data_IF_695386504573
#
_entry.id   IF_695386504573
#
_cell.length_a   1.000
_cell.length_b   1.000
_cell.length_c   1.000
_cell.angle_alpha   90.00
_cell.angle_beta   90.00
_cell.angle_gamma   90.00
#
_symmetry.space_group_name_H-M   'P 1'
#
loop_
_entity.id
_entity.type
_entity.pdbx_description
1 polymer ?
#
# COMPACT_ATOMS: atom_id res chain seq x y z
N UNK A 1 18.65 10.11 -16.71
CA UNK A 1 18.36 8.85 -15.74
C UNK A 1 19.97 7.56 -16.18
N UNK A 2 19.54 6.77 -17.00
CA UNK A 2 20.14 6.18 -17.20
C UNK A 2 21.90 5.97 -17.11
N UNK A 3 22.17 7.04 -17.61
CA UNK A 3 23.98 7.94 -17.98
C UNK A 3 24.16 8.02 -16.10
N UNK A 4 23.11 9.20 -15.65
CA UNK A 4 22.91 9.75 -14.21
C UNK A 4 23.34 8.35 -13.11
N UNK A 5 22.81 7.46 -13.24
CA UNK A 5 22.58 6.37 -12.45
C UNK A 5 23.82 5.63 -12.19
N UNK A 6 24.33 5.07 -13.58
CA UNK A 6 26.07 5.09 -13.70
C UNK A 6 26.74 5.86 -12.77
N UNK A 7 26.69 7.37 -13.19
CA UNK A 7 27.64 8.39 -12.78
C UNK A 7 27.75 8.16 -11.08
N UNK A 8 26.73 8.21 -10.57
CA UNK A 8 25.83 8.63 -9.23
C UNK A 8 26.94 7.09 -8.65
N UNK A 9 26.69 5.87 -9.00
CA UNK A 9 27.31 4.48 -8.96
C UNK A 9 28.56 4.46 -8.84
N UNK A 10 29.09 5.18 -9.78
CA UNK A 10 30.56 5.28 -9.59
C UNK A 10 30.87 6.01 -8.50
N UNK A 11 30.47 7.60 -8.54
CA UNK A 11 30.43 8.26 -7.05
C UNK A 11 30.51 7.47 -5.56
N UNK A 12 29.29 6.52 -5.74
CA UNK A 12 29.52 5.74 -4.30
C UNK A 12 30.37 4.90 -4.25
N UNK A 13 30.94 4.26 -5.42
CA UNK A 13 31.15 2.52 -5.62
C UNK A 13 31.75 2.15 -4.49
N UNK A 14 33.12 2.89 -3.53
CA UNK A 14 33.74 2.50 -2.67
C UNK A 14 33.06 2.53 -1.51
N UNK A 15 31.78 3.14 -1.44
CA UNK A 15 30.81 2.84 -0.21
C UNK A 15 29.98 2.18 0.15
N UNK A 16 29.79 1.34 1.81
CA UNK A 16 29.37 0.21 2.23
C UNK A 16 27.65 0.90 2.20
N UNK A 17 27.30 0.26 2.06
CA UNK A 17 25.36 0.32 2.51
C UNK A 17 25.32 0.32 4.09
N UNK A 18 24.36 1.63 4.56
CA UNK A 18 24.17 1.75 6.11
C UNK A 18 25.13 2.72 6.49
N UNK A 19 26.29 3.22 5.53
CA UNK A 19 27.41 3.79 6.94
C UNK A 19 27.14 5.57 6.39
N UNK A 20 25.91 5.70 6.58
CA UNK A 20 25.31 7.37 6.34
C UNK A 20 26.40 8.35 6.51
N UNK A 21 27.47 8.57 4.88
CA UNK A 21 28.08 9.18 4.45
C UNK A 21 27.64 10.73 4.01
N UNK A 22 28.51 11.79 4.50
CA UNK A 22 28.13 13.11 4.06
C UNK A 22 29.23 13.74 3.02
N UNK A 23 28.08 14.22 1.96
CA UNK A 23 28.66 14.52 1.05
C UNK A 23 28.81 16.01 0.72
N UNK A 24 29.97 16.71 0.70
CA UNK A 24 30.50 18.33 0.96
C UNK A 24 29.53 18.94 -0.12
N UNK A 25 28.27 19.40 0.61
CA UNK A 25 27.88 21.13 -0.26
C UNK A 25 28.66 20.76 -1.97
N UNK A 26 28.08 21.95 -2.47
CA UNK A 26 28.35 22.60 -4.02
C UNK A 26 29.14 21.69 -4.66
N UNK A 27 29.36 20.88 -4.02
CA UNK A 27 30.96 19.94 -5.27
C UNK A 27 30.03 19.24 -5.95
N UNK A 28 30.82 19.07 -7.48
CA UNK A 28 29.66 17.86 -9.16
C UNK A 28 29.21 17.11 -8.43
N UNK A 29 30.21 16.28 -7.50
CA UNK A 29 29.22 14.94 -7.06
C UNK A 29 27.90 15.47 -6.59
N UNK A 30 27.95 16.51 -5.07
CA UNK A 30 26.78 16.93 -4.60
C UNK A 30 25.44 16.85 -5.74
N UNK A 31 25.91 18.47 -6.57
CA UNK A 31 24.91 18.41 -7.53
C UNK A 31 24.63 17.16 -8.16
N UNK A 32 25.46 16.57 -9.06
CA UNK A 32 24.52 15.68 -9.87
C UNK A 32 23.64 15.06 -8.67
N UNK A 33 23.77 14.03 -7.72
CA UNK A 33 23.54 13.26 -6.94
C UNK A 33 22.13 14.20 -6.39
N UNK A 34 21.90 15.19 -6.13
CA UNK A 34 20.88 16.35 -5.97
C UNK A 34 19.79 16.30 -6.99
N UNK A 35 20.46 16.06 -8.25
CA UNK A 35 19.78 16.17 -9.56
C UNK A 35 19.18 14.83 -9.90
N UNK A 36 19.57 13.77 -9.50
CA UNK A 36 19.06 12.47 -10.00
C UNK A 36 18.17 12.10 -9.16
N UNK A 37 18.10 12.73 -7.80
CA UNK A 37 17.44 12.52 -6.80
C UNK A 37 16.36 12.94 -7.25
N UNK A 38 16.19 14.34 -7.65
CA UNK A 38 15.09 15.08 -7.83
C UNK A 38 14.41 14.43 -9.49
N UNK A 39 15.55 13.97 -10.07
CA UNK A 39 14.54 13.65 -11.31
C UNK A 39 13.70 12.25 -10.93
N UNK A 40 14.16 11.47 -9.69
CA UNK A 40 13.68 10.25 -9.54
C UNK A 40 12.44 10.92 -9.04
N UNK A 41 12.13 11.80 -8.10
CA UNK A 41 11.03 12.27 -7.36
C UNK A 41 10.47 12.44 -8.54
N UNK A 42 10.53 13.36 -9.48
CA UNK A 42 9.83 13.53 -10.48
C UNK A 42 8.90 12.56 -11.41
N UNK A 43 9.83 11.46 -11.28
CA UNK A 43 9.43 10.16 -12.19
C UNK A 43 8.49 9.61 -11.23
N UNK A 44 8.47 9.30 -9.83
CA UNK A 44 7.91 8.85 -9.11
C UNK A 44 6.39 9.66 -9.10
N UNK A 45 6.43 10.98 -9.29
CA UNK A 45 5.11 11.67 -9.00
C UNK A 45 4.41 10.99 -10.76
N UNK A 46 4.86 11.45 -11.59
CA UNK A 46 4.34 10.59 -12.69
C UNK A 46 3.86 9.64 -12.90
N UNK A 47 4.21 8.75 -12.30
CA UNK A 47 3.56 7.57 -11.55
C UNK A 47 1.76 7.17 -11.26
N UNK A 48 2.42 8.47 -10.35
CA UNK A 48 1.27 8.50 -9.39
C UNK A 48 0.02 9.58 -9.92
N UNK A 49 0.43 10.22 -10.67
CA UNK A 49 -0.48 11.09 -11.36
C UNK A 49 -0.99 10.79 -13.07
N UNK A 50 -0.07 9.62 -13.42
CA UNK A 50 -0.21 8.41 -14.51
C UNK A 50 -1.79 7.84 -14.65
N UNK A 51 -2.23 7.69 -15.43
CA UNK A 51 -3.45 7.03 -15.99
C UNK A 51 -3.37 5.24 -15.33
N UNK A 52 -4.45 4.34 -14.85
CA UNK A 52 -3.68 2.88 -15.20
C UNK A 52 -2.88 2.29 -16.01
N UNK A 53 -3.60 2.37 -17.18
CA UNK A 53 -2.83 2.19 -18.17
C UNK A 53 -1.38 2.26 -18.48
N UNK A 54 -1.37 3.71 -18.52
CA UNK A 54 0.70 3.86 -18.23
C UNK A 54 0.84 3.70 -17.01
N UNK A 55 0.54 3.91 -15.78
CA UNK A 55 0.95 2.74 -14.96
C UNK A 55 1.27 2.04 -14.68
N UNK A 56 0.53 0.67 -15.38
CA UNK A 56 1.45 -0.53 -15.33
C UNK A 56 2.31 -0.64 -16.87
N UNK A 57 2.37 0.18 -17.84
CA UNK A 57 3.94 0.19 -18.40
C UNK A 57 4.56 0.54 -17.77
N UNK A 58 4.38 1.69 -17.07
CA UNK A 58 5.93 2.47 -16.17
C UNK A 58 6.77 1.92 -15.16
N UNK A 59 5.39 0.92 -14.50
CA UNK A 59 6.48 -0.34 -13.33
C UNK A 59 6.70 -1.13 -14.52
N UNK A 60 6.29 -1.60 -15.74
CA UNK A 60 6.93 -2.71 -16.00
C UNK A 60 8.73 -2.44 -16.30
N UNK A 61 8.39 -0.91 -17.34
CA UNK A 61 9.78 0.00 -17.72
C UNK A 61 10.94 0.04 -16.47
N UNK A 62 10.27 0.33 -15.35
CA UNK A 62 11.23 0.28 -14.39
C UNK A 62 11.51 -1.06 -13.94
N UNK A 63 10.66 -1.85 -13.84
CA UNK A 63 11.33 -3.55 -13.59
C UNK A 63 12.37 -4.14 -14.66
N UNK A 64 12.08 -3.89 -16.02
CA UNK A 64 13.06 -4.44 -17.23
C UNK A 64 14.44 -3.45 -17.17
N UNK A 65 14.20 -2.31 -16.77
CA UNK A 65 15.61 -1.30 -16.81
C UNK A 65 16.74 -1.43 -15.64
N UNK A 66 16.48 -2.39 -14.97
CA UNK A 66 16.94 -2.23 -13.41
C UNK A 66 17.61 -1.01 -12.99
N UNK A 67 16.75 -0.08 -13.31
CA UNK A 67 17.14 1.42 -12.79
C UNK A 67 16.91 1.80 -11.33
N UNK A 68 15.81 0.59 -11.24
CA UNK A 68 14.87 1.02 -9.45
C UNK A 68 15.41 0.15 -8.61
N UNK A 69 16.66 -1.44 -9.05
CA UNK A 69 17.53 -1.75 -8.47
C UNK A 69 18.96 -0.74 -7.81
N UNK A 70 19.26 0.23 -9.30
CA UNK A 70 20.68 1.14 -8.54
C UNK A 70 19.95 2.40 -7.51
N UNK A 71 18.71 3.04 -8.21
CA UNK A 71 18.07 3.63 -7.34
C UNK A 71 17.97 3.02 -5.57
N UNK A 72 18.09 2.38 -5.62
CA UNK A 72 17.52 1.35 -4.11
C UNK A 72 18.79 1.10 -3.07
N UNK A 73 19.69 1.24 -4.11
CA UNK A 73 21.01 0.54 -3.45
C UNK A 73 21.97 2.02 -2.94
N UNK A 74 21.66 2.62 -4.26
CA UNK A 74 22.21 4.29 -4.02
C UNK A 74 21.56 5.00 -2.52
N UNK A 75 20.35 5.05 -2.52
CA UNK A 75 19.74 5.66 -1.75
C UNK A 75 19.84 5.31 0.26
N UNK A 76 20.84 3.52 -0.24
CA UNK A 76 20.79 3.20 1.53
C UNK A 76 22.23 3.19 1.34
N UNK A 77 23.22 3.80 0.43
CA UNK A 77 24.39 4.39 0.54
C UNK A 77 24.25 6.13 1.02
N UNK A 78 23.25 6.96 1.14
CA UNK A 78 22.82 8.22 1.48
C UNK A 78 22.31 8.29 2.55
N UNK A 79 21.57 6.94 2.90
CA UNK A 79 21.03 7.50 4.07
C UNK A 79 21.42 7.27 5.14
N UNK A 80 21.30 7.79 6.41
CA UNK A 80 21.73 7.82 7.45
C UNK A 80 21.50 6.49 8.10
N UNK A 81 21.68 6.13 9.20
CA UNK A 81 21.30 4.71 10.04
C UNK A 81 20.78 5.23 11.21
N UNK A 82 20.00 6.05 11.34
CA UNK A 82 19.59 6.83 12.34
C UNK A 82 19.55 8.59 11.55
N UNK A 83 17.99 8.35 11.46
CA UNK A 83 17.35 9.59 10.32
C UNK A 83 16.43 10.57 11.33
N UNK A 84 17.47 11.00 12.14
CA UNK A 84 16.62 11.53 13.32
C UNK A 84 17.24 12.89 12.84
N UNK A 85 16.12 14.14 12.93
CA UNK A 85 16.35 15.43 13.18
C UNK A 85 16.10 15.80 14.08
N UNK A 86 17.78 16.18 14.44
CA UNK A 86 18.04 17.36 15.60
C UNK A 86 17.19 18.70 15.52
N UNK A 87 16.17 18.90 15.61
CA UNK A 87 15.23 20.11 15.69
C UNK A 87 14.77 20.00 16.99
N UNK A 88 15.13 21.83 17.33
CA UNK A 88 15.42 22.06 19.07
C UNK A 88 14.20 21.87 19.32
N UNK A 89 13.76 21.83 20.68
CA UNK A 89 12.89 21.57 21.59
C UNK A 89 11.50 22.49 20.97
N UNK A 90 10.52 21.89 20.31
CA UNK A 90 9.22 22.82 20.48
C UNK A 90 8.52 22.07 21.89
N UNK A 91 8.94 22.44 23.23
CA UNK A 91 7.73 21.91 24.15
C UNK A 91 6.90 22.25 23.61
N UNK A 92 6.35 21.68 23.54
CA UNK A 92 3.90 21.20 23.62
C UNK A 92 3.80 19.81 23.51
N UNK A 93 3.40 19.36 24.29
CA UNK A 93 3.48 18.01 24.78
C UNK A 93 2.58 17.60 23.95
N UNK A 94 2.52 15.59 24.72
CA UNK A 94 1.49 14.70 24.08
C UNK A 94 2.18 13.28 24.02
N UNK A 95 2.13 12.67 24.89
CA UNK A 95 2.43 11.13 24.93
C UNK A 95 2.86 10.03 23.86
N UNK A 96 2.61 10.46 22.76
CA UNK A 96 2.10 9.36 22.21
C UNK A 96 2.63 10.23 20.07
N UNK A 97 3.61 10.87 20.30
CA UNK A 97 3.83 11.46 18.87
C UNK A 97 5.03 10.46 18.64
N UNK A 98 5.39 9.93 17.02
CA UNK A 98 6.31 9.34 16.68
C UNK A 98 7.17 10.09 16.97
N UNK A 99 8.93 10.19 16.56
CA UNK A 99 9.67 10.68 16.43
C UNK A 99 9.91 11.47 15.43
N UNK A 100 10.68 13.11 15.24
CA UNK A 100 10.87 13.64 14.57
C UNK A 100 11.50 12.56 13.78
N UNK A 101 11.96 12.80 11.97
CA UNK A 101 12.81 12.08 11.10
C UNK A 101 12.55 12.40 9.87
N UNK A 102 13.62 12.27 9.21
CA UNK A 102 13.80 12.79 7.46
C UNK A 102 12.61 12.05 6.86
N UNK A 103 12.32 11.19 7.31
CA UNK A 103 10.53 10.69 7.18
C UNK A 103 9.35 11.59 7.00
N UNK A 104 9.20 11.83 8.43
CA UNK A 104 8.18 12.63 8.27
C UNK A 104 8.21 14.44 8.49
N UNK A 105 9.40 14.93 8.61
CA UNK A 105 9.67 16.59 8.83
C UNK A 105 9.75 16.66 7.11
N UNK A 106 9.06 17.94 6.66
CA UNK A 106 8.66 18.21 5.28
C UNK A 106 10.07 18.59 4.34
N UNK A 107 10.36 18.48 3.61
CA UNK A 107 11.80 18.71 2.76
C UNK A 107 11.47 20.01 1.88
N UNK A 108 12.14 21.31 2.36
CA UNK A 108 12.32 22.01 2.22
C UNK A 108 13.79 22.61 1.12
N UNK A 109 13.35 22.30 -0.32
CA UNK A 109 14.42 22.84 -0.79
C UNK A 109 14.54 24.21 -1.56
N UNK A 110 15.15 25.12 -1.49
CA UNK A 110 15.09 26.31 -1.64
C UNK A 110 16.44 26.64 -2.32
N UNK A 111 16.09 27.66 -3.84
CA UNK A 111 17.86 28.14 -4.62
C UNK A 111 18.73 29.00 -3.83
N UNK A 112 17.92 30.10 -1.97
CA UNK A 112 18.49 30.38 -1.71
C UNK A 112 18.97 29.84 -0.32
N UNK A 113 18.71 28.58 -0.08
CA UNK A 113 18.86 28.42 1.37
C UNK A 113 20.21 28.03 1.07
N UNK A 114 21.01 28.36 2.31
CA UNK A 114 22.81 27.31 2.57
C UNK A 114 22.04 25.78 2.25
N UNK A 115 22.75 24.83 1.60
CA UNK A 115 22.75 24.18 0.87
C UNK A 115 23.30 22.82 2.18
N UNK A 116 23.19 22.24 3.23
CA UNK A 116 24.03 21.26 3.59
C UNK A 116 24.06 19.91 3.82
N UNK A 117 25.19 19.59 4.34
CA UNK A 117 25.17 17.88 3.95
C UNK A 117 24.15 17.26 3.99
N UNK A 118 23.40 17.42 5.09
CA UNK A 118 22.13 16.49 5.51
C UNK A 118 21.37 16.63 4.27
N UNK A 119 21.29 17.33 3.48
CA UNK A 119 20.08 17.47 2.35
C UNK A 119 19.99 16.58 1.53
N UNK A 120 21.39 15.86 1.41
CA UNK A 120 21.02 14.84 0.60
C UNK A 120 20.56 13.33 0.92
N UNK A 121 20.88 13.60 2.59
CA UNK A 121 20.19 12.01 3.68
C UNK A 121 18.99 12.61 3.49
N UNK A 122 18.38 13.76 3.28
CA UNK A 122 16.86 13.83 3.40
C UNK A 122 16.10 13.71 2.32
N UNK A 123 16.55 14.07 1.00
CA UNK A 123 16.25 13.52 -0.04
C UNK A 123 16.20 12.15 -0.39
N UNK A 124 17.22 11.36 0.05
CA UNK A 124 17.28 10.11 0.16
C UNK A 124 16.69 9.75 1.02
N UNK A 125 15.77 10.26 1.94
CA UNK A 125 15.25 9.39 2.63
C UNK A 125 13.39 9.47 1.81
N UNK A 126 13.34 10.47 1.83
CA UNK A 126 12.47 11.04 1.05
C UNK A 126 11.41 9.99 -0.37
N UNK A 127 12.75 10.08 -0.98
CA UNK A 127 12.78 9.28 -2.38
C UNK A 127 12.71 7.74 -1.78
N UNK A 128 13.05 7.26 -0.88
CA UNK A 128 12.91 5.84 -0.46
C UNK A 128 11.37 5.62 0.29
N UNK A 129 11.12 6.35 0.97
CA UNK A 129 9.80 6.88 0.95
C UNK A 129 8.53 6.47 -0.07
N UNK A 130 8.94 7.49 -1.05
CA UNK A 130 8.30 7.54 -2.62
C UNK A 130 7.99 6.39 -3.23
N UNK A 131 9.11 5.87 -3.46
CA UNK A 131 8.98 4.73 -3.42
C UNK A 131 8.49 3.11 -3.06
N UNK A 132 8.53 3.06 -1.67
CA UNK A 132 7.79 2.24 -0.62
C UNK A 132 6.46 2.33 -0.78
N UNK A 133 5.61 3.34 -0.85
CA UNK A 133 4.38 4.09 -0.97
C UNK A 133 3.73 4.10 -1.92
N UNK A 134 4.81 4.38 -3.59
CA UNK A 134 4.15 4.50 -4.60
C UNK A 134 4.17 3.00 -5.54
N UNK A 135 5.38 2.33 -5.88
CA UNK A 135 5.56 1.24 -6.02
C UNK A 135 5.78 -0.18 -5.36
N UNK A 136 5.23 -0.48 -4.23
CA UNK A 136 5.41 -1.60 -3.25
C UNK A 136 5.69 -3.08 -3.54
N UNK A 137 5.12 -2.98 -4.54
CA UNK A 137 5.13 -4.33 -5.59
C UNK A 137 6.32 -4.26 -6.08
N UNK A 138 7.31 -3.55 -6.85
CA UNK A 138 8.49 -3.23 -6.90
C UNK A 138 9.51 -3.51 -6.31
N UNK A 139 9.42 -2.64 -5.20
CA UNK A 139 10.37 -2.92 -4.07
C UNK A 139 10.60 -3.79 -3.45
N UNK A 140 9.38 -4.61 -3.50
CA UNK A 140 9.47 -5.89 -2.49
C UNK A 140 9.99 -6.73 -3.33
N UNK A 141 9.68 -7.07 -5.11
CA UNK A 141 10.70 -7.96 -5.72
C UNK A 141 12.19 -7.17 -5.67
N UNK A 142 12.62 -6.27 -5.26
CA UNK A 142 14.25 -5.89 -5.19
C UNK A 142 14.40 -6.60 -3.65
N UNK A 143 13.66 -5.99 -2.74
CA UNK A 143 14.13 -7.10 -1.41
C UNK A 143 14.22 -8.57 -1.67
N UNK A 144 13.65 -9.19 -2.03
CA UNK A 144 13.85 -10.77 -2.28
C UNK A 144 15.03 -10.88 -3.23
N UNK A 145 15.47 -9.97 -4.63
CA UNK A 145 16.49 -10.41 -4.82
C UNK A 145 17.84 -9.60 -4.03
N UNK A 146 17.75 -8.95 -3.10
CA UNK A 146 18.75 -8.39 -2.20
C UNK A 146 19.79 -9.58 -1.77
N UNK A 147 21.22 -9.25 -1.66
CA UNK A 147 21.80 -10.32 -1.56
C UNK A 147 21.29 -10.80 0.17
N UNK A 148 21.11 -11.58 0.88
CA UNK A 148 20.55 -12.41 2.39
C UNK A 148 21.54 -11.33 3.46
N UNK A 149 23.17 -10.73 2.84
CA UNK A 149 23.67 -10.32 4.30
C UNK A 149 22.93 -8.22 4.66
N UNK A 150 22.37 -8.07 3.59
CA UNK A 150 21.87 -6.73 3.44
C UNK A 150 20.48 -6.65 3.51
N UNK A 151 19.33 -7.60 3.45
CA UNK A 151 18.04 -7.94 3.92
C UNK A 151 17.62 -7.35 5.42
N UNK A 152 18.26 -7.75 6.02
CA UNK A 152 18.33 -7.26 7.46
C UNK A 152 18.28 -5.47 7.94
N UNK A 153 19.38 -5.00 7.25
CA UNK A 153 19.20 -3.73 7.27
C UNK A 153 18.28 -2.72 6.67
N UNK A 154 17.54 -3.16 5.67
CA UNK A 154 16.81 -3.38 5.09
C UNK A 154 15.72 -3.24 5.40
N UNK A 155 15.53 -4.26 6.03
CA UNK A 155 14.16 -4.74 6.93
C UNK A 155 14.05 -3.80 8.25
N UNK A 156 14.84 -4.24 9.05
CA UNK A 156 14.95 -3.00 10.27
C UNK A 156 15.10 -1.44 9.87
N UNK A 157 15.57 -1.19 8.74
CA UNK A 157 14.96 0.20 8.86
C UNK A 157 13.86 0.53 8.40
N UNK A 158 13.51 -0.14 7.55
CA UNK A 158 11.75 -0.09 7.26
C UNK A 158 10.95 0.04 8.24
N UNK A 159 11.07 -1.06 9.11
CA UNK A 159 9.97 -1.59 9.91
C UNK A 159 10.45 -0.64 10.91
N UNK A 160 11.45 0.10 11.34
CA UNK A 160 11.56 1.13 12.46
C UNK A 160 11.06 2.38 11.79
N UNK A 161 11.69 3.18 10.96
CA UNK A 161 11.11 4.11 10.30
C UNK A 161 10.46 4.41 9.43
N UNK A 162 9.79 3.29 8.70
CA UNK A 162 8.69 4.01 7.15
C UNK A 162 7.56 3.16 7.36
N UNK A 163 7.47 1.84 7.78
CA UNK A 163 6.56 1.22 8.15
C UNK A 163 5.49 1.98 9.16
N UNK A 164 5.75 2.30 10.18
CA UNK A 164 4.87 2.99 11.07
C UNK A 164 4.20 4.06 10.78
N UNK A 165 4.99 4.86 9.59
CA UNK A 165 4.12 6.24 9.30
C UNK A 165 3.27 5.74 7.60
N UNK A 166 3.64 4.79 7.12
CA UNK A 166 2.28 4.11 6.15
C UNK A 166 1.76 3.57 6.83
N UNK A 167 1.18 2.72 7.75
CA UNK A 167 0.26 2.36 8.51
C UNK A 167 -0.23 3.80 9.10
N UNK A 168 0.41 4.21 9.64
CA UNK A 168 -0.82 6.01 10.12
C UNK A 168 -1.78 6.44 8.64
N UNK A 169 -0.64 6.73 7.95
CA UNK A 169 -1.61 7.61 6.92
C UNK A 169 -2.41 6.57 6.17
N UNK A 170 -2.58 4.77 6.33
CA UNK A 170 -3.51 4.50 5.73
C UNK A 170 -4.61 4.50 6.73
N UNK A 171 -4.28 4.05 8.13
CA UNK A 171 -5.44 4.43 9.34
C UNK A 171 -5.78 5.71 9.46
N UNK A 172 -5.30 6.82 9.06
CA UNK A 172 -6.02 8.32 9.09
C UNK A 172 -6.61 8.58 8.02
N UNK A 173 -6.26 7.52 6.92
CA UNK A 173 -7.68 7.53 5.40
C UNK A 173 -8.55 7.01 5.58
N UNK A 174 -8.85 6.01 6.50
CA UNK A 174 -9.65 5.03 7.06
C UNK A 174 -10.51 5.97 7.73
N UNK A 175 -10.33 6.57 9.03
CA UNK A 175 -10.69 7.06 9.71
C UNK A 175 -11.64 8.32 8.92
N UNK A 176 -11.07 9.00 8.29
CA UNK A 176 -11.60 10.08 7.32
C UNK A 176 -12.77 9.68 6.13
N UNK A 177 -12.42 8.47 5.89
CA UNK A 177 -13.44 7.55 4.88
C UNK A 177 -14.97 7.50 5.77
N UNK A 178 -15.84 7.99 5.59
CA UNK A 178 -16.92 7.59 6.18
C UNK A 178 -17.42 6.03 5.87
N UNK A 179 -16.99 5.01 5.67
CA UNK A 179 -17.84 4.24 5.00
C UNK A 179 -17.29 3.10 6.02
N UNK A 180 -18.21 2.85 6.74
CA UNK A 180 -18.49 1.66 7.73
C UNK A 180 -18.10 0.03 6.77
N UNK A 181 -16.68 -0.98 7.36
CA UNK A 181 -16.19 -1.80 6.16
C UNK A 181 -17.22 -3.34 6.61
N UNK A 182 -17.34 -4.35 6.33
CA UNK A 182 -18.13 -5.12 6.19
C UNK A 182 -17.70 -6.43 5.19
N UNK A 183 -16.03 -7.33 4.88
CA UNK A 183 -15.45 -8.18 4.37
C UNK A 183 -15.89 -9.20 3.24
N UNK A 184 -14.61 -9.77 2.36
CA UNK A 184 -14.77 -10.64 1.34
C UNK A 184 -13.34 -11.03 0.65
N UNK A 185 -12.49 -11.08 1.26
CA UNK A 185 -10.52 -10.83 0.88
C UNK A 185 -9.81 -10.10 -0.08
N UNK A 186 -8.85 -9.99 0.53
CA UNK A 186 -7.96 -8.80 -0.12
C UNK A 186 -6.64 -9.14 -0.47
N UNK A 187 -6.50 -10.31 -0.87
CA UNK A 187 -5.19 -10.80 -0.68
C UNK A 187 -4.47 -10.78 -2.21
N UNK A 188 -5.65 -10.82 -2.71
CA UNK A 188 -5.01 -10.99 -4.75
C UNK A 188 -4.86 -9.40 -5.13
N UNK A 189 -5.61 -8.23 -4.72
CA UNK A 189 -5.20 -7.23 -4.77
C UNK A 189 -4.16 -6.56 -4.29
N UNK A 190 -4.02 -6.81 -3.10
CA UNK A 190 -2.71 -6.12 -2.35
C UNK A 190 -1.38 -6.43 -2.93
N UNK A 191 -1.63 -7.95 -3.89
CA UNK A 191 -0.32 -8.86 -3.92
C UNK A 191 0.60 -8.13 -5.43
N UNK A 192 -0.80 -8.19 -6.46
CA UNK A 192 -0.21 -7.45 -7.97
C UNK A 192 -0.77 -6.37 -8.39
N UNK A 193 -1.06 -5.10 -7.69
CA UNK A 193 -1.34 -4.01 -8.12
C UNK A 193 -0.71 -3.14 -6.99
N UNK A 194 -0.20 -2.07 -7.58
CA UNK A 194 0.14 -0.86 -6.93
C UNK A 194 -0.91 0.08 -6.11
N UNK A 195 -1.26 -0.59 -6.26
CA UNK A 195 -3.01 0.60 -5.47
C UNK A 195 -2.88 0.55 -3.75
N UNK A 196 -3.37 1.51 -2.93
CA UNK A 196 -2.87 1.61 -1.39
C UNK A 196 -4.50 0.67 -1.35
N UNK A 197 -4.17 0.15 0.28
CA UNK A 197 -4.82 -0.47 0.91
C UNK A 197 -6.14 0.01 0.75
N UNK A 198 -6.37 1.39 0.89
CA UNK A 198 -7.75 1.75 1.17
C UNK A 198 -8.54 1.75 -0.40
N UNK A 199 -8.03 1.98 -1.40
CA UNK A 199 -8.02 1.85 -2.36
C UNK A 199 -9.11 0.34 -2.91
N UNK A 200 -7.84 -0.83 -2.57
CA UNK A 200 -8.27 -2.07 -2.91
C UNK A 200 -9.65 -2.94 -1.75
N UNK A 201 -9.29 -2.09 -0.38
CA UNK A 201 -11.14 -2.33 0.51
C UNK A 201 -12.24 -1.50 -0.42
N UNK A 202 -12.31 -0.17 -1.23
CA UNK A 202 -12.97 0.17 -1.57
C UNK A 202 -13.52 -1.28 -3.15
N UNK A 203 -12.63 -1.26 -3.68
CA UNK A 203 -13.08 -1.95 -4.63
C UNK A 203 -13.49 -3.57 -4.38
N UNK A 204 -12.93 -4.15 -3.50
CA UNK A 204 -13.19 -5.19 -2.84
C UNK A 204 -15.06 -5.31 -2.40
N UNK A 205 -15.21 -4.10 -1.61
CA UNK A 205 -16.89 -4.02 -1.64
C UNK A 205 -17.55 -3.34 -2.36
N UNK A 206 -17.21 -2.88 -3.25
CA UNK A 206 -18.14 -3.06 -4.92
C UNK A 206 -18.27 -4.08 -5.18
N UNK A 207 -17.37 -5.08 -5.37
CA UNK A 207 -17.38 -6.43 -5.62
C UNK A 207 -18.68 -7.22 -4.76
N UNK A 208 -18.67 -7.00 -3.66
CA UNK A 208 -19.50 -7.84 -2.67
C UNK A 208 -20.66 -7.70 -2.65
N UNK A 209 -21.05 -5.99 -2.42
CA UNK A 209 -22.50 -5.42 -3.20
C UNK A 209 -23.19 -5.85 -4.10
N UNK A 210 -21.97 -5.95 -5.23
CA UNK A 210 -22.64 -6.61 -6.78
C UNK A 210 -23.10 -7.94 -6.63
N UNK A 211 -22.14 -8.70 -5.89
CA UNK A 211 -22.42 -10.18 -5.97
C UNK A 211 -24.27 -10.35 -4.52
N UNK A 212 -23.76 -9.42 -4.01
CA UNK A 212 -25.45 -9.73 -3.40
C UNK A 212 -26.88 -8.85 -3.54
N UNK A 213 -26.72 -7.84 -4.75
CA UNK A 213 -27.48 -7.17 -5.38
C UNK A 213 -28.55 -7.81 -5.72
N UNK A 214 -29.77 -7.19 -5.06
CA UNK A 214 -30.97 -8.07 -5.80
C UNK A 214 -31.57 -9.37 -5.19
N UNK A 215 -30.10 -9.98 -4.47
CA UNK A 215 -30.25 -11.28 -3.45
C UNK A 215 -31.61 -10.91 -2.74
N UNK A 216 -32.47 -11.45 -1.95
CA UNK A 216 -33.73 -11.74 -1.17
C UNK A 216 -33.46 -12.71 -0.19
N UNK A 217 -33.47 -12.13 1.36
CA UNK A 217 -33.16 -13.39 2.96
C UNK A 217 -34.02 -14.26 2.16
N UNK A 218 -34.10 -15.25 3.19
CA UNK A 218 -34.80 -16.78 3.17
C UNK A 218 -36.12 -16.57 4.40
N UNK A 219 -36.93 -16.74 3.61
CA UNK A 219 -38.25 -16.45 5.01
C UNK A 219 -38.40 -17.69 5.65
N UNK A 220 -37.68 -18.15 6.07
CA UNK A 220 -37.42 -19.19 6.89
C UNK A 220 -36.47 -18.66 8.20
N UNK A 221 -35.16 -18.55 8.03
CA UNK A 221 -34.14 -18.20 8.59
C UNK A 221 -33.73 -16.70 8.48
N UNK A 222 -34.35 -15.84 7.89
CA UNK A 222 -33.89 -14.62 7.55
C UNK A 222 -32.81 -13.83 7.21
N UNK A 223 -31.59 -14.92 6.82
CA UNK A 223 -30.48 -14.78 6.38
C UNK A 223 -30.37 -14.85 4.95
N UNK A 224 -29.71 -14.17 4.48
CA UNK A 224 -29.20 -14.41 2.75
C UNK A 224 -28.01 -15.91 2.93
N UNK A 225 -27.50 -15.89 3.74
CA UNK A 225 -26.42 -17.17 3.59
C UNK A 225 -26.92 -17.46 4.72
N UNK A 226 -27.07 -19.73 4.30
CA UNK A 226 -27.58 -20.63 5.48
C UNK A 226 -26.05 -20.43 6.57
N UNK A 227 -26.35 -20.44 7.26
CA UNK A 227 -25.40 -20.72 8.71
C UNK A 227 -24.47 -21.78 9.00
N UNK A 228 -24.49 -22.85 7.92
CA UNK A 228 -23.98 -23.94 8.13
C UNK A 228 -23.14 -24.16 6.73
N UNK A 229 -24.09 -23.89 5.85
CA UNK A 229 -23.39 -24.47 4.37
C UNK A 229 -22.68 -22.83 3.66
N UNK A 230 -23.76 -21.83 3.80
CA UNK A 230 -23.39 -20.70 3.17
C UNK A 230 -23.84 -20.91 1.56
N UNK A 231 -24.77 -21.28 1.88
CA UNK A 231 -25.78 -21.08 0.71
C UNK A 231 -27.10 -20.58 0.05
N UNK A 232 -27.43 -19.97 -1.00
CA UNK A 232 -27.94 -18.75 -1.14
C UNK A 232 -29.56 -19.07 -1.21
N UNK A 233 -30.58 -18.59 -0.95
CA UNK A 233 -31.82 -19.07 -0.82
C UNK A 233 -32.39 -19.12 -2.50
N UNK A 234 -32.16 -20.38 -3.03
CA UNK A 234 -32.36 -20.91 -4.64
C UNK A 234 -33.72 -21.24 -5.04
N UNK A 235 -34.33 -21.54 -4.05
CA UNK A 235 -35.69 -22.45 -3.98
C UNK A 235 -36.81 -21.13 -3.82
N UNK A 236 -37.74 -21.06 -4.93
CA UNK A 236 -38.95 -19.66 -5.11
C UNK A 236 -40.10 -20.67 -4.72
N UNK A 237 -40.78 -20.42 -4.37
CA UNK A 237 -42.44 -20.49 -4.60
C UNK A 237 -43.19 -19.98 -5.37
N UNK A 238 -43.55 -20.65 -6.66
CA UNK A 238 -44.20 -20.62 -7.58
C UNK A 238 -45.75 -19.25 -7.45
N UNK A 239 -46.33 -19.87 -6.26
CA UNK A 239 -47.93 -18.49 -5.82
C UNK A 239 -46.80 -17.41 -5.20
N UNK A 240 -46.29 -17.60 -4.21
CA UNK A 240 -46.03 -16.10 -3.95
C UNK A 240 -44.39 -15.73 -3.91
N UNK A 241 -43.71 -15.97 -4.80
CA UNK A 241 -42.23 -15.88 -5.46
C UNK A 241 -41.46 -15.67 -4.36
N UNK A 242 -41.61 -15.68 -3.14
CA UNK A 242 -40.15 -15.82 -1.87
C UNK A 242 -39.52 -16.98 -2.04
N UNK A 243 -38.54 -16.73 -1.43
CA UNK A 243 -37.20 -17.45 -1.42
C UNK A 243 -36.62 -18.53 -0.17
N UNK A 244 -35.85 -19.12 -0.53
CA UNK A 244 -35.55 -20.26 0.66
C UNK A 244 -34.66 -20.70 0.69
N UNK A 245 -34.00 -21.22 1.42
CA UNK A 245 -32.74 -21.57 1.25
C UNK A 245 -33.27 -23.46 0.93
N UNK A 246 -32.20 -24.56 0.41
CA UNK A 246 -32.77 -25.59 0.47
C UNK A 246 -32.32 -26.50 1.55
N UNK A 247 -31.76 -26.23 2.19
CA UNK A 247 -32.02 -26.94 3.77
C UNK A 247 -33.20 -26.33 5.06
N UNK A 248 -33.36 -24.93 4.56
CA UNK A 248 -34.54 -24.18 5.50
C UNK A 248 -35.84 -25.04 5.06
N UNK A 249 -36.11 -25.43 3.85
CA UNK A 249 -37.10 -25.62 3.27
C UNK A 249 -37.57 -26.85 3.36
N UNK A 250 -36.08 -28.00 3.25
CA UNK A 250 -36.48 -29.22 3.58
C UNK A 250 -37.16 -29.59 5.34
N UNK A 251 -35.80 -28.67 5.77
CA UNK A 251 -36.37 -29.03 7.22
C UNK A 251 -38.06 -28.84 7.73
N UNK A 252 -38.70 -27.68 6.93
CA UNK A 252 -39.72 -27.30 6.90
C UNK A 252 -40.87 -28.56 7.04
N UNK A 253 -40.45 -29.22 5.54
CA UNK A 253 -41.19 -29.98 5.06
C UNK A 253 -41.35 -31.42 5.86
N UNK A 254 -40.59 -31.50 6.75
CA UNK A 254 -40.04 -32.79 7.38
C UNK A 254 -40.74 -32.80 8.38
N UNK A 255 -40.45 -31.61 9.12
CA UNK A 255 -41.74 -31.19 10.33
C UNK A 255 -43.06 -31.10 10.33
N UNK A 256 -43.43 -30.29 9.04
CA UNK A 256 -44.91 -29.97 8.74
C UNK A 256 -45.57 -31.64 8.10
N UNK A 257 -44.98 -32.50 8.01
CA UNK A 257 -45.71 -33.64 7.25
C UNK A 257 -46.09 -33.02 5.90
N UNK A 258 -45.98 -31.62 5.28
CA UNK A 258 -46.14 -31.52 3.47
C UNK A 258 -45.14 -30.70 3.30
N UNK A 259 -45.12 -30.86 1.78
CA UNK A 259 -45.21 -30.36 1.10
C UNK A 259 -45.70 -28.99 0.63
N UNK A 260 -45.93 -27.99 1.82
CA UNK A 260 -46.48 -26.63 1.39
C UNK A 260 -45.84 -25.80 1.69
N UNK A 261 -45.98 -24.36 1.26
CA UNK A 261 -45.40 -22.97 0.96
C UNK A 261 -45.24 -22.46 2.77
N UNK A 262 -44.16 -22.34 3.42
CA UNK A 262 -44.28 -21.49 4.72
C UNK A 262 -45.46 -19.82 5.41
N UNK A 263 -45.33 -19.44 3.94
CA UNK A 263 -46.10 -18.13 4.15
C UNK A 263 -47.31 -18.30 3.03
N UNK A 264 -47.43 -19.07 2.03
CA UNK A 264 -49.00 -18.81 1.21
C UNK A 264 -49.81 -20.74 1.37
N UNK A 265 -49.09 -21.38 2.21
CA UNK A 265 -49.78 -22.80 2.26
C UNK A 265 -49.90 -23.35 1.08
N UNK A 266 -49.97 -23.03 -0.36
CA UNK A 266 -49.79 -23.46 -1.73
C UNK A 266 -48.51 -24.77 -1.37
N UNK A 267 -49.10 -25.98 -2.11
CA UNK A 267 -47.75 -26.61 -2.39
C UNK A 267 -46.96 -26.91 -3.37
N UNK A 268 -45.50 -26.67 -3.17
CA UNK A 268 -44.21 -26.34 -3.23
C UNK A 268 -43.98 -26.76 -5.09
#
# INVERSE_FOLDING_TARGET
>A
MFQSSISVEATLAEREMGDGHEIVPYTKSFIHITGYLMAWRLALAAITYASDANQHQYSAYLRQSNLLQRLLLSLFKLMPQTPVVNEVKLEQGGDDKLPLTMFNTPLHISPLANTTSQLLAHQACKVYYECVSRIPAAVRQWFISLDRHFQPVVDGFTTTYVSPLLINQEMSAINNSSTKFDNMTMNTMLSHRNTPLLQSLVFWKQNVDQKFEGIEECFICYYVLHGTNHQLPKLLCRTCKKKFHSACLYKWFSSSNNSTCPLCRSLF
#
